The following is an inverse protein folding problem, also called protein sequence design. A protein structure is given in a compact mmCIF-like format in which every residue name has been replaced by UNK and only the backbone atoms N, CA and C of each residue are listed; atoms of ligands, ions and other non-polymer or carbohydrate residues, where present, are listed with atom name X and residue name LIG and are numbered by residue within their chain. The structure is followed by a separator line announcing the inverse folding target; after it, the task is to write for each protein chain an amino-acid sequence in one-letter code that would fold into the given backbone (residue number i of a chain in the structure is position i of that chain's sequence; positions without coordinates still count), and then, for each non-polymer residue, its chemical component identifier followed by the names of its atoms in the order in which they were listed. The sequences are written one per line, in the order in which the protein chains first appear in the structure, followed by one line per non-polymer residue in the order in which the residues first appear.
data_IF_931751515427
#
_entry.id   IF_931751515427
#
_cell.length_a   1.000
_cell.length_b   1.000
_cell.length_c   1.000
_cell.angle_alpha   90.00
_cell.angle_beta   90.00
_cell.angle_gamma   90.00
#
_symmetry.space_group_name_H-M   'P 1'
#
loop_
_entity.id
_entity.type
_entity.pdbx_description
1 polymer ?
#
# COMPACT_ATOMS: atom_id res chain seq x y z
N UNK A 1 -1.43 27.28 17.62
CA UNK A 1 -2.22 26.80 18.64
C UNK A 1 -1.92 27.57 20.01
N UNK A 2 -3.16 27.79 20.68
CA UNK A 2 -2.85 28.77 22.24
C UNK A 2 -2.56 28.25 23.12
N UNK A 3 -1.32 28.71 23.54
CA UNK A 3 -0.78 27.57 25.06
C UNK A 3 -1.93 27.73 26.20
N UNK A 4 -3.02 28.72 25.97
CA UNK A 4 -3.94 29.05 27.09
C UNK A 4 -5.14 27.64 27.49
N UNK A 5 -5.67 26.98 26.35
CA UNK A 5 -6.48 25.82 26.13
C UNK A 5 -5.63 24.51 26.38
N UNK A 6 -4.23 24.50 27.46
CA UNK A 6 -4.13 23.36 27.49
C UNK A 6 -4.20 22.89 28.96
N UNK A 7 -4.59 21.27 29.06
CA UNK A 7 -4.97 21.04 30.32
C UNK A 7 -3.54 19.62 30.35
N UNK A 8 -2.91 19.60 31.78
CA UNK A 8 -2.26 18.09 32.40
C UNK A 8 -2.66 17.71 32.69
N UNK A 9 -2.73 16.20 32.64
CA UNK A 9 -3.35 15.53 33.30
C UNK A 9 -1.99 14.98 34.53
N UNK A 10 -2.27 14.37 35.16
CA UNK A 10 -1.50 13.92 36.22
C UNK A 10 -1.91 12.66 37.01
N UNK A 11 -1.31 11.35 37.15
CA UNK A 11 -1.16 10.19 37.86
C UNK A 11 -2.03 9.58 36.52
N UNK A 12 -1.78 9.61 35.55
CA UNK A 12 -2.11 8.75 34.38
C UNK A 12 -1.51 7.42 34.39
N UNK A 13 -2.30 5.94 34.30
CA UNK A 13 -1.83 4.84 34.34
C UNK A 13 -0.44 4.37 33.30
N UNK A 14 0.41 3.91 33.76
CA UNK A 14 1.49 3.84 32.78
C UNK A 14 1.53 3.52 31.58
N UNK A 15 0.63 2.12 31.30
CA UNK A 15 0.37 1.56 30.23
C UNK A 15 0.09 2.34 29.21
N UNK A 16 -0.89 3.50 29.78
CA UNK A 16 -1.72 4.46 28.56
C UNK A 16 -1.41 4.87 27.13
N UNK A 17 -1.87 4.58 26.42
CA UNK A 17 -1.39 5.12 24.67
C UNK A 17 -2.77 6.33 24.57
N UNK A 18 -2.15 6.85 23.67
CA UNK A 18 -2.59 8.90 23.28
C UNK A 18 -4.53 8.46 23.04
N UNK A 19 -4.45 7.52 22.31
CA UNK A 19 -5.94 6.75 22.02
C UNK A 19 -6.59 6.77 23.31
N UNK A 20 -5.93 5.92 24.28
CA UNK A 20 -7.15 5.88 25.53
C UNK A 20 -7.65 7.47 26.26
N UNK A 21 -6.27 7.85 26.22
CA UNK A 21 -6.74 9.45 26.74
C UNK A 21 -7.49 9.98 25.98
N UNK A 22 -7.69 9.85 24.92
CA UNK A 22 -8.65 10.09 23.75
C UNK A 22 -9.85 9.79 24.08
N UNK A 23 -9.95 8.55 24.42
CA UNK A 23 -11.44 7.73 24.36
C UNK A 23 -11.75 8.49 26.09
N UNK A 24 -11.08 8.35 27.30
CA UNK A 24 -11.19 8.69 28.40
C UNK A 24 -11.90 10.00 29.09
N UNK A 25 -11.11 10.90 27.86
CA UNK A 25 -11.42 13.01 27.98
C UNK A 25 -13.07 12.62 27.30
N UNK A 26 -13.32 11.98 25.90
CA UNK A 26 -14.28 11.86 24.95
C UNK A 26 -15.41 11.16 26.39
N UNK A 27 -15.30 10.28 26.86
CA UNK A 27 -16.29 9.25 27.36
C UNK A 27 -17.11 10.06 28.60
N UNK A 28 -16.03 10.98 29.28
CA UNK A 28 -16.26 11.77 30.83
C UNK A 28 -16.59 13.13 30.27
N UNK A 29 -16.12 14.01 28.77
CA UNK A 29 -16.31 15.21 29.25
C UNK A 29 -17.23 15.61 28.19
N UNK A 30 -17.56 14.86 26.42
CA UNK A 30 -18.10 14.82 25.83
C UNK A 30 -17.20 15.58 24.34
N UNK A 31 -16.40 15.95 25.23
CA UNK A 31 -15.29 17.05 24.48
C UNK A 31 -14.29 16.19 23.29
N UNK A 32 -13.95 16.55 22.45
CA UNK A 32 -12.95 15.97 21.20
C UNK A 32 -11.51 16.55 21.65
N UNK A 33 -10.44 16.17 22.24
CA UNK A 33 -8.95 16.05 22.03
C UNK A 33 -7.94 16.70 20.62
N UNK A 34 -7.50 17.59 21.02
CA UNK A 34 -7.08 17.75 18.95
C UNK A 34 -5.35 17.54 18.89
N UNK A 35 -4.76 17.76 20.61
CA UNK A 35 -3.42 17.39 20.55
C UNK A 35 -3.09 16.99 22.03
N UNK A 36 -2.37 15.92 21.54
CA UNK A 36 -2.13 14.81 22.92
C UNK A 36 -0.80 14.67 23.04
N UNK A 37 0.22 15.20 24.14
CA UNK A 37 1.30 14.76 24.30
C UNK A 37 1.71 14.57 25.27
N UNK A 38 2.12 12.98 25.58
CA UNK A 38 2.70 11.97 26.38
C UNK A 38 4.25 12.70 27.35
N UNK A 39 4.00 13.03 28.08
CA UNK A 39 5.19 12.86 29.24
C UNK A 39 5.90 11.69 29.23
N UNK A 40 7.22 11.41 27.83
CA UNK A 40 8.40 10.43 28.27
C UNK A 40 9.77 10.41 29.03
N UNK A 41 9.86 9.98 29.52
CA UNK A 41 10.87 9.87 30.31
C UNK A 41 13.03 9.50 29.28
N UNK A 42 13.57 9.57 29.53
CA UNK A 42 14.80 9.96 28.15
C UNK A 42 15.31 8.15 27.94
N UNK A 43 14.45 7.40 28.88
CA UNK A 43 14.41 5.76 28.12
C UNK A 43 13.15 5.44 27.31
N UNK A 44 11.87 6.74 27.12
CA UNK A 44 10.63 6.50 26.59
C UNK A 44 9.36 6.12 27.02
N UNK A 45 9.67 5.44 28.37
CA UNK A 45 8.48 5.08 29.59
C UNK A 45 7.78 6.65 29.62
N UNK A 46 6.09 6.40 30.27
CA UNK A 46 5.36 7.11 30.03
C UNK A 46 5.63 7.95 31.62
N UNK A 47 5.65 8.86 31.90
CA UNK A 47 6.14 10.09 33.10
C UNK A 47 5.05 9.96 33.83
N UNK A 48 3.48 9.28 33.66
CA UNK A 48 2.69 9.58 34.32
C UNK A 48 1.54 10.32 33.96
N UNK A 49 2.51 11.14 32.89
CA UNK A 49 1.49 13.08 33.07
C UNK A 49 1.31 13.16 31.49
N UNK A 50 0.42 13.53 31.05
CA UNK A 50 -0.33 14.26 29.81
C UNK A 50 -0.51 15.44 29.40
N UNK A 51 -0.56 16.22 28.46
CA UNK A 51 -0.96 17.16 28.03
C UNK A 51 -1.76 17.40 26.69
N UNK A 52 -2.59 17.62 27.23
CA UNK A 52 -3.84 17.89 26.01
C UNK A 52 -4.51 19.57 25.52
N UNK A 53 -4.49 19.05 24.25
CA UNK A 53 -5.54 20.70 23.92
C UNK A 53 -7.23 19.84 23.52
N UNK A 54 -8.23 20.87 24.35
CA UNK A 54 -9.44 20.84 24.10
C UNK A 54 -10.17 22.18 24.08
N UNK A 55 -11.96 21.80 23.42
CA UNK A 55 -12.36 23.02 23.94
C UNK A 55 -13.18 23.69 25.07
N UNK A 56 -13.42 24.11 25.89
CA UNK A 56 -13.95 23.98 27.29
C UNK A 56 -13.12 24.09 28.39
N UNK A 57 -11.88 23.82 28.44
CA UNK A 57 -10.90 23.79 28.73
C UNK A 57 -11.40 23.96 30.56
N UNK A 58 -12.12 24.86 31.24
CA UNK A 58 -12.62 25.11 32.46
C UNK A 58 -13.87 23.75 33.07
N UNK A 59 -14.24 23.39 32.15
CA UNK A 59 -15.53 22.45 32.08
C UNK A 59 -14.96 20.71 32.26
N UNK A 60 -13.73 20.93 31.49
CA UNK A 60 -13.26 19.09 31.01
C UNK A 60 -12.08 19.17 32.31
N UNK A 61 -11.30 20.21 32.96
CA UNK A 61 -10.76 20.16 34.01
C UNK A 61 -11.23 20.38 35.29
N UNK A 62 -12.71 20.31 35.25
CA UNK A 62 -13.69 19.90 36.84
C UNK A 62 -14.07 18.62 36.60
N UNK A 63 -14.77 18.18 35.31
CA UNK A 63 -15.12 16.92 35.25
C UNK A 63 -13.50 15.60 35.47
N UNK A 64 -12.61 16.16 35.12
CA UNK A 64 -11.82 15.09 34.82
C UNK A 64 -10.47 14.82 36.08
N UNK A 65 -11.02 15.89 37.56
CA UNK A 65 -9.88 16.38 38.42
C UNK A 65 -11.01 15.43 39.07
N UNK A 66 -10.32 14.20 39.64
CA UNK A 66 -10.91 13.14 40.62
C UNK A 66 -11.05 12.00 39.76
N UNK A 67 -11.76 11.80 38.43
CA UNK A 67 -11.84 11.09 37.78
C UNK A 67 -10.90 9.93 38.55
N UNK A 68 -11.69 8.54 38.39
CA UNK A 68 -11.30 7.23 38.22
C UNK A 68 -10.71 6.88 37.36
N UNK A 69 -9.67 6.38 37.04
CA UNK A 69 -9.09 5.53 35.84
C UNK A 69 -8.06 4.13 35.97
N UNK A 70 -8.78 3.11 35.54
CA UNK A 70 -7.89 1.93 36.06
C UNK A 70 -7.37 1.84 37.77
N UNK A 71 -8.32 2.40 38.34
CA UNK A 71 -8.51 2.41 40.04
C UNK A 71 -7.32 3.42 40.27
N UNK A 72 -6.49 4.29 39.49
CA UNK A 72 -5.79 5.63 39.89
C UNK A 72 -6.79 6.82 39.66
N UNK A 73 -6.73 7.88 40.64
CA UNK A 73 -7.34 8.87 40.79
C UNK A 73 -6.73 9.86 39.80
N UNK A 74 -7.56 10.77 38.98
CA UNK A 74 -6.34 11.22 37.87
C UNK A 74 -6.99 12.73 38.27
N UNK A 75 -5.54 13.66 38.22
CA UNK A 75 -6.02 15.09 38.44
C UNK A 75 -5.69 15.65 36.95
N UNK A 76 -6.64 16.81 36.80
CA UNK A 76 -6.84 17.43 35.73
C UNK A 76 -5.94 18.91 36.40
N UNK A 77 -5.72 19.50 35.68
CA UNK A 77 -4.86 21.38 36.13
C UNK A 77 -4.97 21.62 34.59
N UNK A 78 -4.81 23.10 34.63
CA UNK A 78 -3.95 23.80 33.64
C UNK A 78 -2.68 23.61 33.35
N UNK A 79 -2.89 23.80 32.47
CA UNK A 79 -1.45 23.50 32.09
C UNK A 79 -0.45 24.61 32.56
N UNK A 80 0.76 25.02 32.70
CA UNK A 80 1.63 26.45 33.51
C UNK A 80 2.59 26.44 31.70
N UNK A 81 2.70 27.77 31.45
CA UNK A 81 3.25 28.24 30.11
C UNK A 81 4.66 27.49 30.00
N UNK A 82 5.64 28.14 31.07
CA UNK A 82 6.70 27.41 31.06
C UNK A 82 7.17 25.97 30.31
N UNK A 83 6.45 24.72 30.55
CA UNK A 83 6.35 23.61 29.75
C UNK A 83 5.84 23.46 28.52
N UNK A 84 5.04 24.50 27.89
CA UNK A 84 5.05 24.74 26.64
C UNK A 84 6.24 25.58 25.83
N UNK A 85 6.92 26.22 26.54
CA UNK A 85 7.90 26.95 25.71
C UNK A 85 9.07 25.94 25.30
N UNK A 86 9.67 25.39 26.31
CA UNK A 86 10.16 23.75 25.84
C UNK A 86 9.63 22.66 25.00
N UNK A 87 8.86 22.90 24.69
CA UNK A 87 8.29 21.77 23.80
C UNK A 87 8.53 22.30 22.64
N UNK A 88 8.12 23.61 22.17
CA UNK A 88 7.82 24.24 21.53
C UNK A 88 9.04 24.13 20.71
N UNK A 89 10.08 24.58 21.63
CA UNK A 89 11.49 24.91 21.22
C UNK A 89 12.05 23.70 20.69
N UNK A 90 12.15 21.88 21.13
CA UNK A 90 12.28 20.87 21.10
C UNK A 90 11.41 20.54 19.59
N UNK A 91 10.45 20.95 19.06
CA UNK A 91 9.46 20.96 18.10
C UNK A 91 10.42 21.79 16.96
N UNK A 92 10.72 22.88 17.07
CA UNK A 92 11.69 23.94 16.49
C UNK A 92 13.22 23.62 16.05
N UNK A 93 13.49 22.56 17.15
CA UNK A 93 15.10 22.29 16.81
C UNK A 93 15.13 20.92 15.55
N UNK A 94 13.93 20.36 16.51
CA UNK A 94 13.68 18.99 15.14
C UNK A 94 13.68 19.28 13.82
N UNK A 95 12.54 20.48 13.73
CA UNK A 95 12.24 20.74 12.34
C UNK A 95 13.72 21.11 11.29
N UNK A 96 14.65 22.39 12.27
CA UNK A 96 15.65 22.53 11.89
C UNK A 96 16.22 21.51 11.12
N UNK A 97 16.60 20.23 12.10
CA UNK A 97 17.36 19.52 11.91
C UNK A 97 16.98 18.62 10.95
N UNK A 98 15.90 18.58 10.68
CA UNK A 98 14.80 17.67 9.37
C UNK A 98 15.02 18.81 7.65
N UNK A 99 15.59 19.89 7.74
CA UNK A 99 15.31 21.25 7.34
C UNK A 99 17.08 20.80 6.56
N UNK A 100 17.84 20.77 7.95
CA UNK A 100 19.34 20.50 7.34
C UNK A 100 19.15 18.86 6.79
N UNK A 101 18.65 18.24 7.09
CA UNK A 101 19.16 16.90 6.46
C UNK A 101 18.40 16.88 4.92
N UNK A 102 17.30 16.99 5.35
CA UNK A 102 16.54 17.44 3.63
C UNK A 102 17.54 18.38 2.56
N UNK A 103 18.36 19.44 3.41
CA UNK A 103 19.45 20.58 2.43
C UNK A 103 20.73 19.59 2.19
N UNK A 104 21.11 18.22 2.92
CA UNK A 104 21.97 17.61 2.82
C UNK A 104 21.79 16.46 1.77
N UNK A 105 20.78 15.69 1.86
CA UNK A 105 20.21 15.23 0.87
C UNK A 105 20.39 15.89 -0.54
N UNK A 106 19.08 16.83 -0.64
CA UNK A 106 19.36 17.77 -1.88
C UNK A 106 20.33 17.98 -2.80
N UNK A 107 21.50 18.68 -1.79
CA UNK A 107 22.84 18.78 -2.23
C UNK A 107 23.59 17.91 -2.71
N UNK A 108 23.67 16.67 -1.65
CA UNK A 108 24.16 15.15 -2.02
C UNK A 108 23.54 14.81 -3.71
N UNK A 109 22.47 14.42 -3.82
CA UNK A 109 21.63 14.37 -5.16
C UNK A 109 22.13 15.29 -6.06
N UNK A 110 22.03 16.89 -5.87
CA UNK A 110 22.48 17.90 -6.86
C UNK A 110 24.24 17.56 -7.53
N UNK A 111 24.94 17.16 -6.89
CA UNK A 111 26.46 17.01 -6.92
C UNK A 111 26.52 15.66 -7.60
N UNK A 112 25.73 14.85 -6.80
CA UNK A 112 25.87 13.20 -8.15
C UNK A 112 25.27 13.71 -9.49
N UNK A 113 24.05 14.41 -9.59
CA UNK A 113 23.50 14.97 -10.75
C UNK A 113 24.77 15.66 -11.69
N UNK A 114 25.30 16.79 -10.90
CA UNK A 114 26.61 17.06 -11.47
C UNK A 114 27.74 16.55 -11.87
N UNK A 115 27.89 15.81 -11.05
CA UNK A 115 29.01 14.43 -11.79
C UNK A 115 29.02 13.81 -12.77
N UNK A 116 27.57 13.09 -12.97
CA UNK A 116 26.84 12.39 -13.94
C UNK A 116 26.77 13.29 -15.16
N UNK A 117 26.76 14.85 -15.39
CA UNK A 117 26.46 15.46 -16.35
C UNK A 117 27.81 16.07 -16.75
N UNK A 118 28.54 16.08 -15.95
CA UNK A 118 30.15 16.33 -16.44
C UNK A 118 30.88 15.21 -17.12
N UNK A 119 30.36 14.47 -16.95
CA UNK A 119 30.72 12.71 -17.24
C UNK A 119 30.78 12.28 -18.57
N UNK A 120 29.02 12.46 -18.60
CA UNK A 120 28.51 12.10 -19.81
C UNK A 120 27.58 13.00 -20.89
N UNK A 121 28.09 14.62 -20.45
CA UNK A 121 27.51 15.80 -21.44
C UNK A 121 25.85 15.92 -21.27
N UNK A 122 25.35 14.97 -20.07
CA UNK A 122 23.96 14.85 -20.16
C UNK A 122 23.16 13.78 -21.33
N UNK A 123 23.95 13.12 -22.20
CA UNK A 123 23.60 12.22 -22.85
C UNK A 123 23.79 10.71 -22.66
N UNK A 124 22.55 9.72 -22.42
CA UNK A 124 22.53 8.22 -22.43
C UNK A 124 23.36 7.57 -23.45
N UNK A 125 24.97 6.77 -23.08
CA UNK A 125 25.51 6.50 -24.05
C UNK A 125 24.64 5.11 -24.51
N UNK A 126 24.41 5.39 -26.16
CA UNK A 126 23.62 4.67 -27.04
C UNK A 126 24.42 3.25 -27.65
N UNK A 127 24.98 2.89 -26.90
CA UNK A 127 25.87 2.16 -27.43
C UNK A 127 25.45 0.42 -27.74
N UNK A 128 24.41 0.55 -26.82
CA UNK A 128 23.04 -1.06 -26.63
C UNK A 128 21.79 -0.69 -26.86
N UNK A 129 21.04 -0.97 -27.48
CA UNK A 129 19.36 -0.70 -27.42
C UNK A 129 19.26 -1.51 -25.72
N UNK A 130 18.36 -1.31 -24.72
CA UNK A 130 17.64 -2.39 -23.73
C UNK A 130 17.54 -3.28 -24.37
N UNK A 131 18.37 -4.51 -23.10
CA UNK A 131 17.51 -5.87 -23.84
C UNK A 131 15.92 -5.97 -23.71
N UNK A 132 15.59 -6.65 -24.74
CA UNK A 132 14.37 -6.65 -25.24
C UNK A 132 13.62 -7.73 -24.00
N UNK A 133 12.44 -7.11 -23.60
CA UNK A 133 11.68 -7.67 -21.97
C UNK A 133 11.66 -9.31 -22.77
N UNK A 134 11.33 -9.52 -24.28
CA UNK A 134 11.55 -11.32 -24.38
C UNK A 134 12.62 -12.13 -24.53
N UNK A 135 13.70 -11.66 -24.27
CA UNK A 135 14.97 -11.88 -24.45
C UNK A 135 15.72 -13.25 -23.94
N UNK A 136 15.08 -13.49 -22.51
CA UNK A 136 14.87 -14.57 -21.76
C UNK A 136 13.57 -15.62 -22.14
N UNK A 137 12.38 -14.88 -22.70
CA UNK A 137 11.47 -16.22 -23.12
C UNK A 137 11.64 -16.84 -24.62
N UNK A 138 12.16 -15.96 -25.00
CA UNK A 138 13.02 -16.78 -26.79
C UNK A 138 14.11 -17.34 -26.71
N UNK A 139 14.92 -17.51 -25.50
CA UNK A 139 15.98 -18.29 -25.42
C UNK A 139 15.62 -19.93 -24.95
N UNK A 140 14.41 -19.46 -23.87
CA UNK A 140 13.77 -20.82 -23.43
C UNK A 140 12.99 -21.70 -25.00
N UNK A 141 12.13 -20.55 -25.79
CA UNK A 141 11.36 -21.11 -26.35
C UNK A 141 12.38 -21.70 -27.67
N UNK A 142 13.90 -21.24 -27.77
CA UNK A 142 14.65 -21.78 -28.63
C UNK A 142 15.43 -23.25 -28.10
N UNK A 143 15.01 -23.13 -26.79
CA UNK A 143 16.02 -24.56 -25.82
C UNK A 143 14.71 -25.42 -26.06
N UNK A 144 13.86 -25.58 -25.57
CA UNK A 144 12.68 -26.26 -26.34
C UNK A 144 12.10 -26.51 -27.29
N UNK A 145 12.00 -25.59 -28.41
CA UNK A 145 12.35 -25.92 -29.67
C UNK A 145 13.33 -26.83 -30.20
N UNK A 146 14.86 -26.65 -29.49
CA UNK A 146 15.97 -27.98 -30.10
C UNK A 146 15.26 -28.93 -29.42
N UNK A 147 15.04 -28.85 -28.21
CA UNK A 147 14.75 -30.20 -27.14
C UNK A 147 13.24 -31.25 -28.39
N UNK A 148 12.72 -30.62 -28.50
CA UNK A 148 11.18 -30.83 -29.11
C UNK A 148 12.12 -31.68 -30.77
N UNK A 149 12.74 -30.69 -31.38
CA UNK A 149 13.50 -31.78 -32.24
C UNK A 149 14.24 -33.05 -32.08
N UNK A 150 15.07 -32.88 -31.03
CA UNK A 150 15.83 -33.85 -30.76
C UNK A 150 14.96 -35.49 -30.81
N UNK A 151 13.85 -34.77 -29.73
CA UNK A 151 13.19 -35.83 -29.23
C UNK A 151 12.28 -36.73 -30.55
N UNK A 152 11.51 -35.91 -31.67
CA UNK A 152 11.31 -36.18 -32.58
C UNK A 152 11.97 -36.96 -33.87
N UNK A 153 13.31 -36.38 -33.93
CA UNK A 153 14.01 -37.22 -34.54
C UNK A 153 14.82 -38.51 -34.19
N UNK A 154 14.74 -38.69 -32.76
CA UNK A 154 15.17 -39.81 -31.83
C UNK A 154 13.66 -40.87 -31.87
N UNK A 155 12.84 -40.33 -31.96
CA UNK A 155 11.05 -41.59 -32.47
C UNK A 155 11.61 -41.75 -33.98
N UNK A 156 11.65 -40.57 -34.95
CA UNK A 156 11.72 -41.67 -36.08
C UNK A 156 12.70 -42.31 -36.21
N UNK A 157 14.18 -42.28 -35.89
CA UNK A 157 15.15 -43.28 -35.99
C UNK A 157 14.47 -44.38 -35.20
N UNK A 158 13.98 -43.92 -34.12
CA UNK A 158 13.86 -45.23 -33.04
C UNK A 158 12.49 -46.45 -34.24
N UNK A 159 11.35 -45.78 -34.85
CA UNK A 159 10.53 -45.83 -35.65
C UNK A 159 10.89 -47.00 -36.75
N UNK A 160 12.23 -46.62 -37.46
CA UNK A 160 12.73 -46.73 -38.40
C UNK A 160 13.92 -48.12 -38.19
N UNK A 161 14.16 -48.39 -37.19
CA UNK A 161 14.68 -49.18 -36.67
C UNK A 161 14.03 -50.41 -36.42
N UNK A 162 12.67 -49.93 -35.73
CA UNK A 162 11.86 -51.09 -35.48
C UNK A 162 11.30 -51.97 -36.31
N UNK A 163 11.11 -51.10 -37.83
CA UNK A 163 10.99 -51.69 -38.95
C UNK A 163 12.16 -52.72 -39.92
N UNK A 164 13.03 -52.29 -39.25
CA UNK A 164 14.45 -52.72 -40.14
C UNK A 164 14.59 -54.19 -39.03
N UNK A 165 14.33 -54.30 -37.65
CA UNK A 165 14.14 -55.32 -37.16
C UNK A 165 13.51 -56.22 -37.53
N UNK A 166 13.26 -56.84 -38.41
CA UNK A 166 11.68 -58.61 -38.32
C UNK A 166 12.10 -58.92 -37.16
N UNK A 167 10.76 -59.14 -36.27
CA UNK A 167 10.54 -60.28 -35.35
C UNK A 167 9.19 -59.88 -34.71
N UNK A 168 8.09 -60.85 -35.30
CA UNK A 168 7.16 -61.52 -34.50
C UNK A 168 6.53 -61.10 -33.72
N UNK A 169 5.24 -60.59 -33.46
CA UNK A 169 4.40 -59.85 -32.10
C UNK A 169 3.07 -59.40 -32.44
N UNK A 170 2.35 -60.67 -32.65
CA UNK A 170 0.48 -60.50 -32.53
C UNK A 170 0.38 -59.38 -31.81
N UNK A 171 -0.55 -58.44 -31.97
CA UNK A 171 -1.81 -58.41 -31.21
C UNK A 171 -2.81 -57.40 -32.03
N UNK A 172 -3.48 -58.06 -32.51
CA UNK A 172 -4.68 -57.39 -33.13
C UNK A 172 -5.87 -57.40 -32.13
N UNK A 173 -6.26 -56.31 -31.60
CA UNK A 173 -7.12 -55.86 -30.43
C UNK A 173 -7.72 -54.87 -31.48
N UNK A 174 -8.69 -55.69 -32.36
CA UNK A 174 -10.33 -55.43 -32.64
C UNK A 174 -11.25 -54.96 -31.61
N UNK A 175 -11.41 -53.56 -32.09
CA UNK A 175 -12.59 -53.02 -31.86
C UNK A 175 -12.71 -51.84 -33.18
N UNK A 176 -13.67 -52.98 -33.74
CA UNK A 176 -14.76 -52.48 -34.63
C UNK A 176 -15.97 -53.30 -33.87
N UNK A 177 -17.35 -52.72 -34.17
CA UNK A 177 -17.64 -51.34 -34.71
C UNK A 177 -19.60 -51.49 -33.84
N UNK A 178 -19.78 -50.58 -33.25
CA UNK A 178 -21.49 -50.37 -33.83
C UNK A 178 -21.76 -49.17 -33.57
N UNK A 179 -22.41 -48.18 -34.23
CA UNK A 179 -22.60 -47.31 -34.60
C UNK A 179 -24.09 -47.26 -34.71
N UNK A 180 -24.71 -46.18 -34.61
CA UNK A 180 -26.53 -45.96 -34.46
C UNK A 180 -27.30 -45.20 -32.86
N UNK A 181 -27.38 -44.57 -32.59
CA UNK A 181 -28.77 -43.68 -32.52
C UNK A 181 -29.90 -43.90 -30.99
N UNK A 182 -30.13 -43.02 -30.35
CA UNK A 182 -31.49 -42.93 -29.96
C UNK A 182 -31.69 -43.00 -28.62
N UNK A 183 -32.02 -41.69 -28.24
CA UNK A 183 -33.13 -41.41 -27.35
C UNK A 183 -32.92 -41.49 -25.75
N UNK A 184 -32.46 -40.71 -24.82
CA UNK A 184 -33.43 -40.37 -23.59
C UNK A 184 -33.30 -41.11 -22.18
N UNK A 185 -33.28 -40.29 -21.09
CA UNK A 185 -33.86 -40.49 -19.68
C UNK A 185 -32.87 -41.03 -18.88
N UNK A 186 -32.82 -40.40 -17.84
CA UNK A 186 -32.62 -40.82 -16.49
C UNK A 186 -31.88 -42.02 -15.54
N UNK A 187 -31.15 -41.09 -14.27
CA UNK A 187 -31.37 -41.94 -13.11
C UNK A 187 -29.69 -42.40 -12.98
N UNK A 188 -29.23 -41.41 -12.09
CA UNK A 188 -28.04 -41.97 -10.75
C UNK A 188 -28.69 -43.04 -9.77
N UNK A 189 -28.24 -43.64 -9.41
CA UNK A 189 -26.75 -43.55 -8.31
C UNK A 189 -26.05 -44.94 -8.05
N UNK A 190 -24.52 -44.14 -7.51
CA UNK A 190 -24.35 -45.07 -6.44
C UNK A 190 -22.86 -46.32 -6.34
N UNK A 191 -22.01 -46.01 -5.62
CA UNK A 191 -20.99 -46.81 -5.32
C UNK A 191 -19.92 -47.05 -6.28
N UNK A 192 -18.44 -45.98 -5.13
CA UNK A 192 -17.31 -46.42 -5.76
C UNK A 192 -16.49 -45.62 -4.75
N UNK A 193 -16.31 -45.79 -3.47
CA UNK A 193 -15.47 -45.07 -2.87
C UNK A 193 -13.76 -44.80 -2.99
N UNK A 194 -13.39 -43.99 -2.47
CA UNK A 194 -11.90 -43.16 -2.86
C UNK A 194 -10.83 -44.48 -3.00
N UNK A 195 -9.72 -44.03 -4.34
CA UNK A 195 -8.60 -44.95 -3.95
C UNK A 195 -8.05 -43.54 -3.31
N UNK A 196 -6.66 -43.41 -2.34
CA UNK A 196 -6.39 -42.88 -1.94
C UNK A 196 -4.87 -41.97 -2.91
N UNK A 197 -4.74 -41.10 -2.88
CA UNK A 197 -3.51 -40.18 -3.49
C UNK A 197 -2.76 -39.60 -2.92
N UNK A 198 -1.45 -40.52 -2.66
CA UNK A 198 -0.18 -40.55 -1.72
C UNK A 198 0.11 -39.17 -2.27
N UNK A 199 -0.01 -38.55 -1.04
CA UNK A 199 0.74 -37.20 -1.08
C UNK A 199 2.46 -37.67 -1.40
N UNK A 200 2.69 -36.28 -2.39
CA UNK A 200 4.33 -36.43 -2.70
C UNK A 200 4.46 -35.00 -3.17
N UNK A 201 4.79 -34.48 -2.64
CA UNK A 201 5.90 -33.04 -3.06
C UNK A 201 5.04 -31.94 -3.41
N UNK A 202 4.74 -31.27 -2.95
CA UNK A 202 4.69 -29.62 -2.66
C UNK A 202 6.05 -29.36 -3.08
N UNK A 203 6.53 -28.76 -4.46
CA UNK A 203 7.34 -27.95 -5.01
C UNK A 203 7.20 -26.61 -4.90
N UNK A 204 7.21 -26.65 -3.57
CA UNK A 204 7.01 -24.58 -3.38
C UNK A 204 8.15 -23.47 -4.41
N UNK A 205 7.66 -23.29 -5.09
CA UNK A 205 8.36 -22.29 -5.99
C UNK A 205 9.25 -21.36 -5.28
N UNK A 206 10.48 -21.44 -4.96
CA UNK A 206 11.11 -21.02 -3.90
C UNK A 206 12.39 -20.59 -4.99
N UNK A 207 12.33 -19.54 -6.02
CA UNK A 207 13.46 -19.26 -7.01
C UNK A 207 13.13 -17.61 -7.05
N UNK A 208 12.56 -16.89 -6.38
CA UNK A 208 12.81 -15.18 -6.06
C UNK A 208 12.65 -14.82 -4.76
N UNK A 209 13.86 -15.32 -4.08
CA UNK A 209 14.36 -14.30 -2.87
C UNK A 209 15.95 -13.79 -2.97
N UNK A 210 15.89 -12.64 -3.60
CA UNK A 210 16.93 -12.03 -3.58
C UNK A 210 16.45 -11.14 -2.18
N UNK A 211 17.23 -11.41 -1.14
CA UNK A 211 17.26 -10.43 0.14
C UNK A 211 17.97 -9.06 0.08
N UNK A 212 17.46 -8.14 -0.46
CA UNK A 212 17.36 -7.11 -0.25
C UNK A 212 17.13 -6.15 1.22
N UNK A 213 18.74 -5.76 1.89
CA UNK A 213 19.18 -5.55 2.68
C UNK A 213 18.29 -4.29 3.63
N UNK A 214 17.88 -4.18 5.23
CA UNK A 214 17.36 -3.35 5.89
C UNK A 214 16.99 -2.26 5.42
N UNK A 215 15.59 -1.57 5.34
CA UNK A 215 15.17 -0.40 5.14
C UNK A 215 13.98 -0.43 5.94
N UNK A 216 13.90 0.50 6.46
CA UNK A 216 12.93 0.87 7.41
C UNK A 216 11.36 1.75 6.69
N UNK A 217 10.48 1.33 6.10
CA UNK A 217 9.66 2.03 5.52
C UNK A 217 8.04 1.24 5.33
N UNK A 218 7.13 1.64 6.14
CA UNK A 218 6.03 1.05 6.35
C UNK A 218 4.12 2.26 5.60
N UNK A 219 3.63 1.15 5.81
CA UNK A 219 2.39 1.52 5.09
C UNK A 219 1.62 0.76 3.53
N UNK A 220 1.19 0.04 3.97
CA UNK A 220 0.26 -0.13 2.74
C UNK A 220 -1.33 0.79 2.53
N UNK A 221 -1.35 1.42 1.09
CA UNK A 221 -2.53 2.12 1.23
C UNK A 221 -3.73 0.99 0.81
N UNK A 222 -4.98 1.24 1.81
CA UNK A 222 -5.98 0.77 1.48
C UNK A 222 -6.76 0.79 0.13
N UNK A 223 -7.66 0.36 -1.05
CA UNK A 223 -7.86 0.47 -1.92
C UNK A 223 -9.41 0.90 -1.45
N UNK A 224 -10.05 1.99 -1.77
CA UNK A 224 -11.51 2.02 -1.34
C UNK A 224 -12.07 1.07 -2.07
N UNK A 225 -13.77 0.65 -2.53
CA UNK A 225 -14.24 -0.08 -3.29
C UNK A 225 -15.06 1.59 -3.37
N UNK A 226 -15.09 1.08 -5.03
CA UNK A 226 -16.42 1.54 -5.48
C UNK A 226 -17.68 1.17 -5.54
N UNK A 227 -18.51 2.16 -4.78
CA UNK A 227 -20.12 1.71 -4.83
C UNK A 227 -20.88 2.48 -6.27
N UNK A 228 -21.25 1.33 -6.70
CA UNK A 228 -22.06 1.79 -7.84
C UNK A 228 -23.84 1.69 -7.23
N UNK A 229 -24.46 2.25 -7.75
CA UNK A 229 -26.11 2.18 -7.46
C UNK A 229 -26.74 3.42 -8.68
N UNK A 230 -28.02 3.09 -8.94
CA UNK A 230 -28.40 3.09 -10.73
C UNK A 230 -28.69 4.54 -11.17
N UNK A 231 -29.00 4.69 -12.14
CA UNK A 231 -29.35 5.04 -13.45
C UNK A 231 -31.15 5.40 -12.83
N UNK A 232 -31.41 6.34 -12.72
CA UNK A 232 -33.04 7.10 -12.85
C UNK A 232 -33.16 7.79 -14.35
N UNK A 233 -33.94 7.70 -15.22
CA UNK A 233 -33.84 8.50 -16.62
C UNK A 233 -34.99 9.26 -16.61
N UNK A 234 -34.78 10.34 -16.89
CA UNK A 234 -35.61 11.34 -17.09
C UNK A 234 -35.19 12.29 -18.26
N UNK A 235 -35.32 12.05 -19.67
CA UNK A 235 -35.34 12.75 -20.74
C UNK A 235 -36.15 14.06 -20.94
N UNK A 236 -35.32 15.29 -20.81
CA UNK A 236 -35.89 16.47 -21.69
C UNK A 236 -35.12 17.18 -22.60
N UNK A 237 -35.17 17.36 -23.64
CA UNK A 237 -34.56 18.20 -24.86
C UNK A 237 -34.35 19.99 -25.08
N UNK A 238 -33.68 19.94 -25.01
CA UNK A 238 -33.15 21.52 -25.24
C UNK A 238 -32.30 22.47 -25.22
N UNK A 239 -31.19 22.69 -26.18
CA UNK A 239 -29.77 23.67 -26.43
C UNK A 239 -29.12 23.82 -25.15
N UNK A 240 -28.17 23.52 -26.45
CA UNK A 240 -26.57 23.51 -25.62
C UNK A 240 -26.56 25.03 -25.69
N UNK A 241 -25.88 25.61 -24.63
CA UNK A 241 -24.73 26.30 -24.51
C UNK A 241 -23.41 25.87 -24.49
N UNK A 242 -22.59 26.38 -25.29
CA UNK A 242 -21.07 25.79 -25.76
C UNK A 242 -20.25 25.82 -24.34
N UNK A 243 -20.16 24.61 -23.78
CA UNK A 243 -19.92 24.00 -22.51
C UNK A 243 -18.50 24.63 -22.50
N UNK A 244 -17.61 25.34 -21.83
CA UNK A 244 -16.27 25.70 -22.32
C UNK A 244 -15.37 24.65 -22.10
N UNK A 245 -14.37 24.53 -22.89
CA UNK A 245 -13.25 23.54 -22.80
C UNK A 245 -12.64 23.21 -21.48
N UNK A 246 -12.08 22.01 -21.36
CA UNK A 246 -11.33 21.66 -20.32
C UNK A 246 -9.91 22.92 -19.90
N UNK A 247 -9.81 23.77 -21.29
CA UNK A 247 -8.40 24.76 -21.26
C UNK A 247 -9.35 26.12 -21.17
N UNK A 248 -10.35 26.43 -21.33
CA UNK A 248 -11.04 27.25 -21.23
C UNK A 248 -11.43 27.99 -19.89
N UNK A 249 -11.71 26.81 -19.17
CA UNK A 249 -11.83 26.42 -17.70
C UNK A 249 -10.78 26.35 -16.98
N UNK A 250 -9.62 26.66 -17.51
CA UNK A 250 -8.70 26.62 -16.57
C UNK A 250 -7.80 27.97 -16.89
N UNK A 251 -8.47 28.53 -17.94
CA UNK A 251 -7.70 29.80 -18.33
C UNK A 251 -9.08 31.09 -17.12
N UNK A 252 -9.71 30.64 -17.44
CA UNK A 252 -10.87 31.82 -16.54
C UNK A 252 -10.42 31.55 -15.16
N UNK A 253 -9.77 30.04 -14.75
CA UNK A 253 -9.84 30.28 -13.45
C UNK A 253 -7.93 30.59 -13.22
N UNK A 254 -7.49 31.19 -14.03
CA UNK A 254 -6.17 31.44 -13.78
C UNK A 254 -6.07 32.63 -13.87
N UNK A 255 -7.41 33.62 -14.62
CA UNK A 255 -7.67 34.56 -14.83
C UNK A 255 -8.20 35.66 -13.40
N UNK A 256 -9.56 34.53 -12.98
CA UNK A 256 -10.08 35.20 -11.46
C UNK A 256 -8.83 35.32 -10.61
N UNK A 257 -8.24 34.03 -10.72
CA UNK A 257 -6.64 34.35 -9.54
C UNK A 257 -6.00 35.31 -9.42
N UNK A 258 -5.70 35.74 -10.51
CA UNK A 258 -4.62 36.70 -11.05
C UNK A 258 -5.87 38.47 -10.29
N UNK A 259 -6.92 38.55 -11.02
CA UNK A 259 -7.97 39.41 -10.99
C UNK A 259 -8.13 39.14 -8.94
N UNK A 260 -8.00 38.57 -8.67
CA UNK A 260 -8.20 38.51 -7.15
C UNK A 260 -7.09 39.07 -6.04
N UNK A 261 -5.62 38.45 -6.86
CA UNK A 261 -4.42 39.00 -6.06
C UNK A 261 -4.10 40.48 -6.43
N UNK A 262 -4.34 41.10 -7.79
CA UNK A 262 -4.77 42.11 -7.98
C UNK A 262 -5.30 43.22 -7.88
N UNK A 263 -6.53 42.30 -6.85
CA UNK A 263 -7.63 43.00 -5.44
C UNK A 263 -7.11 42.98 -4.32
N UNK A 264 -5.99 42.55 -3.97
CA UNK A 264 -5.40 42.17 -3.03
C UNK A 264 -3.84 43.51 -2.41
N UNK A 265 -4.06 43.74 -4.07
CA UNK A 265 -2.73 44.82 -3.71
C UNK A 265 -2.87 45.63 -4.22
N UNK A 266 -4.13 46.49 -4.44
CA UNK A 266 -4.63 47.38 -3.60
C UNK A 266 -5.19 47.99 -2.57
#
# INVERSE_FOLDING_TARGET
MDPSKRICLKNIPPDCTKREIAEFVRSRSGAQPHSIDLGLDREGRIRRYAHFSVEGTKNVISVLSGAVWRGVAVTALPAKPHYMYRLAEARRQRERQEAEERGCVEAAWKERTARWMEKTGGELRNEKPPKSFYATRQRYAAVASEIARKQREEHRTKRAASLTSGGCGMRNHRHQKEEELAAEEEEAPEKRHPRQRGTTRNNSNLHYKHSRGEGNVPVRREKKPNTEAPVAATQKEKQQPTVPSKEERKLSGLQAKLAALRAKMK
#
